data_IF_603445952279
#
_entry.id   IF_603445952279
#
_cell.length_a   1.000
_cell.length_b   1.000
_cell.length_c   1.000
_cell.angle_alpha   90.00
_cell.angle_beta   90.00
_cell.angle_gamma   90.00
#
_symmetry.space_group_name_H-M   'P 1'
#
loop_
_entity.id
_entity.type
_entity.pdbx_description
1 polymer ?
#
# COMPACT_ATOMS: atom_id res chain seq x y z
N UNK A 1 -7.90 -10.33 40.84
CA UNK A 1 -8.16 -9.25 39.57
C UNK A 1 -6.62 -9.23 39.09
N UNK A 2 -5.35 -9.67 39.52
CA UNK A 2 -4.04 -9.27 39.00
C UNK A 2 -3.62 -10.61 38.16
N UNK A 3 -4.16 -11.55 38.82
CA UNK A 3 -3.82 -13.23 38.26
C UNK A 3 -4.88 -13.00 37.05
N UNK A 4 -6.06 -12.84 36.57
CA UNK A 4 -6.79 -12.57 35.08
C UNK A 4 -6.42 -12.02 34.44
N UNK A 5 -5.47 -10.58 34.82
CA UNK A 5 -5.53 -9.94 33.90
C UNK A 5 -3.85 -10.32 33.09
N UNK A 6 -3.45 -11.70 34.44
CA UNK A 6 -1.72 -11.87 33.72
C UNK A 6 -2.30 -13.06 32.69
N UNK A 7 -3.72 -13.89 33.18
CA UNK A 7 -3.94 -14.88 31.99
C UNK A 7 -4.23 -14.26 30.99
N UNK A 8 -5.14 -13.25 30.76
CA UNK A 8 -5.44 -12.92 29.72
C UNK A 8 -4.27 -12.50 28.93
N UNK A 9 -3.09 -11.55 29.21
CA UNK A 9 -2.05 -11.09 28.76
C UNK A 9 -1.28 -11.96 28.35
N UNK A 10 -1.08 -13.35 28.92
CA UNK A 10 -0.47 -14.61 28.30
C UNK A 10 -1.30 -15.13 27.14
N UNK A 11 -2.77 -15.07 27.17
CA UNK A 11 -3.23 -16.08 26.36
C UNK A 11 -3.65 -15.32 25.32
N UNK A 12 -3.48 -13.63 25.42
CA UNK A 12 -3.33 -13.32 24.06
C UNK A 12 -2.04 -12.72 23.43
N UNK A 13 -0.63 -12.97 24.28
CA UNK A 13 0.41 -13.19 23.41
C UNK A 13 0.48 -14.58 22.83
N UNK A 14 0.18 -15.35 23.28
CA UNK A 14 -0.15 -16.84 22.81
C UNK A 14 -0.77 -16.77 21.41
N UNK A 15 -1.73 -16.48 21.26
CA UNK A 15 -2.99 -15.83 20.36
C UNK A 15 -2.09 -14.98 18.80
N UNK A 16 -1.61 -14.15 19.36
CA UNK A 16 -1.07 -13.55 18.78
C UNK A 16 0.51 -13.84 18.31
N UNK A 17 1.45 -14.62 18.66
CA UNK A 17 2.57 -15.47 18.16
C UNK A 17 1.92 -16.97 17.35
N UNK A 18 0.92 -17.10 17.70
CA UNK A 18 -0.06 -18.24 16.79
C UNK A 18 -0.28 -17.88 15.57
N UNK A 19 -0.95 -17.17 15.41
CA UNK A 19 -1.18 -15.72 14.16
C UNK A 19 -0.14 -15.34 13.47
N UNK A 20 1.01 -14.98 13.86
CA UNK A 20 1.94 -14.41 13.32
C UNK A 20 2.97 -15.81 12.50
N UNK A 21 3.31 -16.92 12.98
CA UNK A 21 3.44 -18.35 12.78
C UNK A 21 2.83 -18.77 11.40
N UNK A 22 1.19 -18.70 11.57
CA UNK A 22 0.45 -18.73 10.68
C UNK A 22 1.01 -18.39 9.49
N UNK A 23 0.81 -16.37 9.47
CA UNK A 23 1.13 -15.79 8.72
C UNK A 23 2.25 -15.73 7.61
N UNK A 24 3.10 -16.35 9.04
CA UNK A 24 4.45 -16.48 8.22
C UNK A 24 4.59 -17.81 7.02
N UNK A 25 3.96 -18.64 7.36
CA UNK A 25 3.68 -20.16 6.82
C UNK A 25 3.42 -19.93 5.55
N UNK A 26 2.03 -19.15 5.42
CA UNK A 26 1.17 -18.84 4.13
C UNK A 26 1.64 -17.81 3.45
N UNK A 27 2.42 -16.78 4.22
CA UNK A 27 3.39 -15.38 3.45
C UNK A 27 4.45 -16.98 2.51
N UNK A 28 5.41 -17.72 3.13
CA UNK A 28 6.17 -18.36 2.77
C UNK A 28 5.52 -19.15 1.33
N UNK A 29 4.46 -20.08 1.62
CA UNK A 29 3.73 -20.61 0.37
C UNK A 29 3.20 -20.21 -0.71
N UNK A 30 2.99 -18.71 -0.26
CA UNK A 30 2.55 -18.06 -1.59
C UNK A 30 3.45 -17.67 -2.46
N UNK A 31 4.74 -17.09 -1.61
CA UNK A 31 5.49 -16.54 -2.47
C UNK A 31 6.72 -17.73 -2.89
N UNK A 32 6.85 -18.88 -2.44
CA UNK A 32 7.73 -19.62 -2.97
C UNK A 32 7.52 -20.79 -3.58
N UNK A 33 5.95 -21.19 -3.67
CA UNK A 33 5.44 -22.40 -3.96
C UNK A 33 4.31 -21.94 -4.96
N UNK A 34 4.00 -20.81 -4.91
CA UNK A 34 2.69 -20.64 -5.81
C UNK A 34 2.86 -19.05 -6.83
N UNK A 35 3.48 -18.44 -6.14
CA UNK A 35 3.83 -17.25 -7.18
C UNK A 35 5.21 -17.58 -8.48
N UNK A 36 4.44 -16.70 -9.66
CA UNK A 36 5.28 -16.93 -10.43
C UNK A 36 6.20 -15.38 -10.47
N UNK A 37 8.04 -15.75 -11.47
CA UNK A 37 8.57 -14.97 -11.08
C UNK A 37 7.80 -13.72 -12.37
N UNK A 38 8.20 -12.28 -11.92
CA UNK A 38 7.96 -11.26 -12.84
C UNK A 38 9.14 -10.56 -12.89
N UNK A 39 9.02 -10.38 -14.05
CA UNK A 39 10.61 -9.55 -14.64
C UNK A 39 9.99 -8.08 -14.42
N UNK A 40 10.69 -6.89 -14.27
CA UNK A 40 10.96 -5.53 -14.54
C UNK A 40 10.80 -5.24 -16.07
N UNK A 41 9.96 -4.82 -16.45
CA UNK A 41 9.76 -4.03 -17.87
C UNK A 41 9.70 -2.58 -17.77
N UNK A 42 10.08 -2.13 -19.07
CA UNK A 42 9.67 -0.74 -19.92
C UNK A 42 8.35 0.17 -19.83
N UNK A 43 7.48 -0.62 -19.27
CA UNK A 43 6.20 0.15 -18.94
C UNK A 43 6.58 1.33 -18.46
N UNK A 44 5.56 2.37 -19.04
CA UNK A 44 5.00 3.54 -18.12
C UNK A 44 4.37 3.01 -16.79
N UNK A 45 4.16 3.79 -15.58
CA UNK A 45 3.83 3.09 -14.49
C UNK A 45 2.32 4.26 -13.56
N UNK A 46 1.80 3.86 -12.99
CA UNK A 46 1.30 4.85 -11.99
C UNK A 46 0.52 3.58 -10.91
N UNK A 47 1.11 4.60 -9.63
CA UNK A 47 0.57 3.44 -8.35
C UNK A 47 -0.56 4.28 -8.00
N UNK A 48 -1.57 3.73 -7.87
CA UNK A 48 -2.41 4.96 -6.87
C UNK A 48 -2.61 3.89 -5.17
N UNK A 49 -2.58 4.78 -4.77
CA UNK A 49 -2.16 4.32 -2.73
C UNK A 49 -2.91 5.38 -2.19
N UNK A 50 -4.18 3.90 -1.53
CA UNK A 50 -5.05 4.71 -0.37
C UNK A 50 -4.27 5.53 0.32
N UNK A 51 -3.51 5.30 1.24
CA UNK A 51 -2.86 6.59 2.04
C UNK A 51 -1.43 6.88 2.28
N UNK A 52 -0.73 7.91 2.41
CA UNK A 52 0.70 8.36 2.39
C UNK A 52 1.77 6.97 3.49
N UNK A 53 2.30 5.77 2.31
CA UNK A 53 3.04 4.57 2.95
C UNK A 53 2.79 3.72 2.11
N UNK A 54 1.46 3.63 1.12
CA UNK A 54 0.81 2.16 0.69
C UNK A 54 1.88 1.93 -0.66
N UNK A 55 2.44 2.84 -1.29
CA UNK A 55 3.12 2.83 -2.15
C UNK A 55 4.30 1.94 -1.85
N UNK A 56 5.10 2.90 -1.19
CA UNK A 56 6.32 2.33 -0.62
C UNK A 56 6.18 0.84 -0.09
N UNK A 57 5.00 0.28 0.86
CA UNK A 57 5.19 -0.73 1.39
C UNK A 57 4.51 -2.02 0.55
N UNK A 58 3.49 -1.32 -0.40
CA UNK A 58 3.61 -2.07 -1.81
C UNK A 58 4.60 -2.75 -2.92
N UNK A 59 5.12 -1.50 -3.41
CA UNK A 59 5.59 -1.10 -4.69
C UNK A 59 7.03 -0.78 -4.78
N UNK A 60 7.35 -0.17 -3.17
CA UNK A 60 8.50 0.56 -3.36
C UNK A 60 9.95 0.19 -3.75
N UNK A 61 10.07 -1.34 -4.12
CA UNK A 61 11.14 -1.73 -4.79
C UNK A 61 11.14 -1.91 -6.54
N UNK A 62 9.42 -1.54 -7.03
CA UNK A 62 9.45 -1.81 -8.17
C UNK A 62 9.71 -0.27 -8.96
N UNK A 63 9.00 0.61 -7.97
CA UNK A 63 8.86 1.70 -8.28
C UNK A 63 10.64 2.35 -8.54
N UNK A 64 11.71 1.82 -7.33
CA UNK A 64 13.18 2.06 -7.36
C UNK A 64 13.35 1.39 -8.28
N UNK A 65 13.23 0.16 -8.97
CA UNK A 65 13.64 -0.72 -10.01
C UNK A 65 13.41 0.38 -11.46
N UNK A 66 12.03 0.37 -11.67
CA UNK A 66 11.85 1.39 -12.88
C UNK A 66 12.39 2.17 -13.19
N UNK A 67 12.85 3.08 -11.81
CA UNK A 67 12.87 4.75 -12.17
C UNK A 67 14.62 4.33 -12.66
N UNK A 68 15.30 3.10 -11.74
CA UNK A 68 17.13 3.16 -11.85
C UNK A 68 17.30 2.42 -13.68
N UNK A 69 16.13 2.20 -14.42
CA UNK A 69 15.68 1.69 -15.74
C UNK A 69 15.36 3.26 -16.45
N UNK A 70 15.00 4.22 -15.98
CA UNK A 70 14.77 5.68 -16.48
C UNK A 70 13.26 5.29 -16.97
N UNK A 71 12.50 4.28 -16.31
CA UNK A 71 11.40 4.49 -17.02
C UNK A 71 10.50 5.21 -15.97
N UNK A 72 9.48 6.19 -16.05
CA UNK A 72 8.80 6.73 -15.83
C UNK A 72 7.33 6.14 -14.24
N UNK A 73 7.25 6.49 -13.68
CA UNK A 73 6.46 6.24 -12.63
C UNK A 73 5.95 7.54 -11.86
N UNK A 74 4.51 7.48 -12.31
CA UNK A 74 3.66 8.23 -11.21
C UNK A 74 3.14 7.66 -9.96
N UNK A 75 2.93 8.93 -8.57
CA UNK A 75 2.11 8.30 -7.76
C UNK A 75 0.79 9.32 -7.16
N UNK A 76 -0.32 8.76 -6.81
CA UNK A 76 -1.45 9.34 -6.61
C UNK A 76 -1.63 8.65 -5.18
N UNK A 77 -1.69 9.57 -4.21
CA UNK A 77 -2.20 9.25 -2.98
C UNK A 77 -3.98 9.69 -3.04
N UNK A 78 -4.85 8.97 -3.05
CA UNK A 78 -6.13 8.77 -2.61
C UNK A 78 -7.19 9.73 -1.10
N UNK A 79 -6.12 9.52 -0.08
CA UNK A 79 -6.38 9.87 0.63
C UNK A 79 -5.42 11.32 1.44
N UNK A 80 -5.76 11.76 2.67
CA UNK A 80 -4.66 12.70 3.33
C UNK A 80 -4.18 12.24 4.33
N UNK A 81 -4.62 10.70 4.71
CA UNK A 81 -4.09 9.96 5.90
C UNK A 81 -3.96 10.27 7.13
N UNK A 82 -4.92 11.31 7.71
CA UNK A 82 -5.49 11.89 9.03
C UNK A 82 -6.15 11.05 9.82
N UNK A 83 -6.67 9.94 9.83
CA UNK A 83 -7.22 8.92 10.65
C UNK A 83 -5.93 8.15 10.91
N UNK A 84 -4.78 8.42 11.22
CA UNK A 84 -3.99 7.60 11.58
C UNK A 84 -3.56 7.91 13.13
N UNK A 85 -4.62 7.29 13.87
CA UNK A 85 -4.67 7.62 15.40
C UNK A 85 -4.34 8.75 16.08
N UNK A 86 -4.99 9.99 16.17
CA UNK A 86 -4.97 10.89 16.29
C UNK A 86 -5.55 11.00 17.47
N UNK A 87 -3.93 11.26 18.40
CA UNK A 87 -4.30 11.44 19.97
C UNK A 87 -2.56 11.99 20.24
N UNK A 88 -2.11 12.85 19.76
CA UNK A 88 -0.53 13.66 20.08
C UNK A 88 -0.55 14.80 20.84
N UNK A 89 0.38 14.47 21.62
CA UNK A 89 0.86 16.39 22.16
C UNK A 89 1.40 17.06 21.86
N UNK A 90 2.26 16.31 20.36
CA UNK A 90 3.24 17.17 19.43
C UNK A 90 2.60 17.65 18.37
N UNK A 91 1.38 16.83 17.81
CA UNK A 91 0.71 17.28 16.18
C UNK A 91 -1.04 17.85 17.21
N UNK A 92 -0.90 19.26 16.80
CA UNK A 92 -1.86 19.79 17.62
C UNK A 92 -3.16 19.74 16.60
N UNK A 93 -3.29 19.53 15.74
CA UNK A 93 -4.11 19.56 14.75
C UNK A 93 -3.80 18.55 12.87
N UNK A 94 -5.38 18.15 12.75
CA UNK A 94 -5.71 17.27 11.71
C UNK A 94 -4.81 18.06 10.54
N UNK A 95 -4.33 19.21 10.46
CA UNK A 95 -4.22 19.60 9.43
C UNK A 95 -2.08 19.35 9.58
N UNK A 96 -1.76 19.97 10.95
CA UNK A 96 -0.61 19.42 10.96
C UNK A 96 0.11 17.80 10.87
N UNK A 97 -1.14 17.27 10.93
CA UNK A 97 -0.63 15.36 10.63
C UNK A 97 -0.65 15.43 9.16
N UNK A 98 -1.57 15.76 8.44
CA UNK A 98 -1.43 16.04 6.79
C UNK A 98 -0.39 16.00 6.28
N UNK A 99 -0.01 17.44 6.43
CA UNK A 99 1.28 17.88 6.19
C UNK A 99 2.53 17.06 6.29
N UNK A 100 2.66 16.68 7.94
CA UNK A 100 3.39 15.58 8.39
C UNK A 100 3.61 14.58 7.42
N UNK A 101 2.45 13.90 6.96
CA UNK A 101 2.44 12.49 5.95
C UNK A 101 2.44 12.89 4.72
N UNK A 102 2.65 13.95 3.99
CA UNK A 102 2.95 14.77 3.08
C UNK A 102 4.26 14.62 2.51
N UNK A 103 4.39 14.88 3.35
CA UNK A 103 6.65 15.70 3.55
C UNK A 103 7.09 14.41 3.95
N UNK A 104 6.64 13.44 4.59
CA UNK A 104 7.00 12.06 4.80
C UNK A 104 6.89 11.02 3.21
N UNK A 105 6.09 10.62 2.64
CA UNK A 105 5.63 10.38 1.13
C UNK A 105 6.37 11.40 0.53
N UNK A 106 6.17 12.50 0.07
CA UNK A 106 7.79 12.85 -0.51
C UNK A 106 8.87 13.00 -0.72
N UNK A 107 9.53 12.80 0.50
CA UNK A 107 10.77 11.83 0.61
C UNK A 107 11.10 10.76 0.81
N UNK A 108 10.01 9.95 1.10
CA UNK A 108 10.44 8.48 0.68
C UNK A 108 10.44 8.29 -0.79
N UNK A 109 9.31 8.82 -1.81
CA UNK A 109 9.38 8.55 -3.10
C UNK A 109 10.42 9.50 -3.88
N UNK A 110 11.23 10.94 -3.59
CA UNK A 110 12.26 10.99 -3.77
C UNK A 110 13.52 10.09 -3.68
N UNK A 111 13.65 9.54 -2.47
CA UNK A 111 14.55 8.22 -1.90
C UNK A 111 14.34 7.04 -3.45
N UNK A 112 13.13 6.43 -3.70
CA UNK A 112 13.17 5.75 -4.61
C UNK A 112 12.84 6.22 -6.30
N UNK A 113 13.41 7.92 -6.00
CA UNK A 113 14.05 8.60 -7.69
C UNK A 113 12.72 9.16 -8.39
N UNK A 114 11.92 9.01 -7.55
CA UNK A 114 10.40 9.50 -8.08
C UNK A 114 10.56 10.96 -7.95
N UNK A 115 9.89 12.18 -9.07
CA UNK A 115 9.99 13.97 -8.96
C UNK A 115 8.72 14.00 -7.68
N UNK A 116 8.92 15.60 -7.30
CA UNK A 116 7.80 15.65 -7.18
C UNK A 116 6.69 15.86 -7.97
N UNK A 117 7.48 16.57 -9.54
CA UNK A 117 5.95 16.71 -10.40
C UNK A 117 5.27 15.09 -10.86
N UNK A 118 5.82 14.02 -10.60
CA UNK A 118 5.47 12.79 -10.80
C UNK A 118 4.31 12.15 -9.29
N UNK A 119 4.22 13.04 -8.76
CA UNK A 119 3.17 12.63 -7.15
C UNK A 119 2.05 13.37 -7.07
N UNK A 120 0.66 12.94 -7.05
CA UNK A 120 -0.45 13.59 -7.15
C UNK A 120 -1.28 13.34 -5.70
N UNK A 121 -1.49 14.03 -5.04
CA UNK A 121 -2.76 14.35 -3.77
C UNK A 121 -3.59 14.70 -4.21
N UNK A 122 -4.70 13.68 -3.94
CA UNK A 122 -6.21 14.17 -4.18
C UNK A 122 -7.14 14.38 -2.94
N UNK A 123 -6.07 14.40 -1.96
CA UNK A 123 -6.25 15.07 -0.50
C UNK A 123 -8.21 14.67 -0.28
N UNK A 124 -8.68 13.78 -0.56
CA UNK A 124 -9.43 13.10 0.09
C UNK A 124 -9.67 12.60 1.55
N UNK A 125 -10.44 12.97 2.39
CA UNK A 125 -10.53 12.35 3.93
C UNK A 125 -10.34 10.70 4.36
N UNK A 126 -9.05 10.57 5.13
CA UNK A 126 -8.59 9.07 5.52
C UNK A 126 -10.24 8.50 5.96
N UNK A 127 -10.71 7.10 5.84
CA UNK A 127 -11.57 6.82 6.02
C UNK A 127 -13.31 6.76 5.41
N UNK A 128 -13.01 7.98 4.27
CA UNK A 128 -14.18 8.44 4.09
C UNK A 128 -14.53 7.57 2.75
N UNK A 129 -13.89 6.97 1.92
CA UNK A 129 -13.69 6.30 0.54
C UNK A 129 -15.20 5.73 0.25
N UNK A 130 -15.35 4.91 1.67
CA UNK A 130 -16.68 4.30 1.50
C UNK A 130 -17.85 4.82 1.10
N UNK A 131 -18.37 5.46 1.96
CA UNK A 131 -18.99 6.55 2.07
C UNK A 131 -19.24 7.53 1.18
N UNK A 132 -18.09 7.94 0.17
CA UNK A 132 -18.44 8.62 -0.94
C UNK A 132 -19.98 9.39 -1.55
N UNK A 133 -20.67 10.14 -1.31
CA UNK A 133 -21.41 10.44 -1.85
C UNK A 133 -21.76 10.21 -3.51
N UNK A 134 -22.20 9.94 -4.24
CA UNK A 134 -22.06 8.84 -5.54
C UNK A 134 -21.61 9.76 -6.82
N UNK A 135 -22.22 11.38 -6.73
CA UNK A 135 -21.59 12.31 -7.50
C UNK A 135 -20.35 13.19 -7.20
N UNK A 136 -19.17 12.91 -5.76
CA UNK A 136 -18.45 13.26 -5.56
C UNK A 136 -17.53 12.19 -5.95
N UNK A 137 -18.11 10.81 -6.01
CA UNK A 137 -17.40 9.49 -6.77
C UNK A 137 -17.38 9.58 -7.96
N UNK A 138 -17.94 10.05 -8.88
CA UNK A 138 -17.83 10.07 -10.33
C UNK A 138 -17.07 11.40 -11.06
N UNK A 139 -17.03 12.60 -9.71
CA UNK A 139 -15.92 13.13 -9.43
C UNK A 139 -14.47 12.51 -9.67
N UNK A 140 -14.45 11.76 -8.71
CA UNK A 140 -12.98 11.34 -8.01
C UNK A 140 -12.85 10.35 -9.60
N UNK A 141 -13.41 9.51 -9.74
CA UNK A 141 -13.33 8.53 -11.19
C UNK A 141 -12.62 9.60 -12.10
N UNK A 142 -12.99 10.36 -12.68
CA UNK A 142 -13.18 11.40 -13.88
C UNK A 142 -11.94 12.25 -13.56
N UNK A 143 -11.52 12.33 -12.37
CA UNK A 143 -9.97 13.31 -11.93
C UNK A 143 -9.39 11.47 -12.07
N UNK A 144 -9.56 10.59 -11.91
CA UNK A 144 -8.90 9.11 -11.79
C UNK A 144 -8.41 9.04 -13.80
N UNK A 145 -9.30 9.07 -14.60
CA UNK A 145 -9.29 8.92 -16.03
C UNK A 145 -8.39 10.28 -16.47
N UNK A 146 -8.20 11.10 -16.23
CA UNK A 146 -7.51 12.51 -16.34
C UNK A 146 -5.71 12.37 -16.25
N UNK A 147 -6.00 11.77 -14.95
CA UNK A 147 -4.48 11.26 -14.51
C UNK A 147 -4.07 10.25 -15.35
N UNK A 148 -4.90 9.43 -15.92
CA UNK A 148 -4.09 8.20 -16.61
C UNK A 148 -4.17 8.17 -18.37
N UNK A 149 -5.06 9.24 -18.52
CA UNK A 149 -4.49 9.49 -19.92
C UNK A 149 -3.38 10.57 -20.04
N UNK A 150 -3.15 11.45 -19.35
CA UNK A 150 -2.13 12.78 -18.74
C UNK A 150 -1.01 11.76 -18.73
N UNK A 151 -0.73 10.81 -18.04
CA UNK A 151 0.97 9.94 -17.52
C UNK A 151 1.07 9.51 -18.83
N UNK A 152 0.33 8.42 -19.60
CA UNK A 152 0.75 7.66 -20.94
C UNK A 152 0.87 6.48 -20.01
N UNK A 153 0.73 5.85 -18.68
CA UNK A 153 0.88 4.89 -18.33
C UNK A 153 0.27 3.58 -18.78
N UNK A 154 1.15 2.67 -19.08
CA UNK A 154 0.97 1.04 -19.53
C UNK A 154 0.62 0.16 -18.74
N UNK A 155 0.91 0.72 -17.42
CA UNK A 155 0.95 -0.32 -15.82
C UNK A 155 -0.14 0.34 -14.67
N UNK A 156 -0.89 -0.50 -14.25
CA UNK A 156 -1.63 0.64 -13.14
C UNK A 156 -1.65 -0.24 -11.59
N UNK A 157 -0.38 0.23 -10.92
CA UNK A 157 -0.80 -0.82 -9.16
C UNK A 157 -1.79 0.08 -9.04
N UNK A 158 -2.59 -0.65 -7.86
CA UNK A 158 -3.55 -0.40 -7.07
C UNK A 158 -3.41 -1.66 -5.71
N UNK A 159 -4.33 -1.27 -5.03
CA UNK A 159 -4.59 -2.08 -3.98
C UNK A 159 -4.98 -3.17 -4.41
N UNK A 160 -4.74 -4.57 -3.58
CA UNK A 160 -5.77 -5.73 -3.44
C UNK A 160 -6.87 -5.38 -3.16
N UNK A 161 -7.90 -5.71 -3.94
CA UNK A 161 -9.05 -5.54 -4.16
C UNK A 161 -9.99 -6.40 -3.01
N UNK A 162 -9.34 -7.24 -2.30
CA UNK A 162 -9.52 -8.17 -1.33
C UNK A 162 -8.71 -7.38 -0.19
N UNK A 163 -8.22 -6.15 -0.24
CA UNK A 163 -7.47 -5.96 0.70
C UNK A 163 -8.74 -6.07 2.97
N UNK A 164 -8.11 -5.77 3.50
CA UNK A 164 -8.35 -5.50 4.61
C UNK A 164 -9.46 -4.25 5.22
N UNK A 165 -8.55 -2.99 4.78
CA UNK A 165 -8.53 -1.92 5.18
C UNK A 165 -9.92 -1.12 4.12
N UNK A 166 -10.94 -0.97 4.04
CA UNK A 166 -12.65 -0.39 3.63
C UNK A 166 -11.98 0.78 2.56
N UNK A 167 -11.03 1.37 2.98
CA UNK A 167 -10.47 2.59 1.51
C UNK A 167 -9.77 1.97 0.55
N UNK A 168 -8.42 0.62 0.84
CA UNK A 168 -8.23 0.18 0.12
C UNK A 168 -8.95 -1.02 -0.95
N UNK A 169 -10.33 -1.42 -0.63
CA UNK A 169 -10.99 -1.77 -1.52
C UNK A 169 -11.79 -0.95 -2.16
N UNK A 170 -11.59 -0.13 -1.67
CA UNK A 170 -12.30 1.29 -2.98
C UNK A 170 -11.55 2.12 -3.63
N UNK A 171 -10.47 2.17 -3.05
CA UNK A 171 -9.83 2.57 -4.10
C UNK A 171 -9.35 1.63 -5.39
N UNK A 172 -9.65 0.07 -5.19
CA UNK A 172 -9.16 -0.71 -6.54
C UNK A 172 -10.50 -0.25 -7.44
N UNK A 173 -12.07 -0.63 -6.60
CA UNK A 173 -12.75 -0.20 -7.20
C UNK A 173 -13.07 1.34 -7.65
N UNK A 174 -12.78 2.42 -7.69
CA UNK A 174 -13.03 3.93 -8.31
C UNK A 174 -11.66 3.47 -8.92
N UNK A 175 -10.11 3.26 -9.47
CA UNK A 175 -9.16 2.72 -10.31
C UNK A 175 -9.84 2.00 -11.08
N UNK A 176 -10.42 0.92 -11.10
CA UNK A 176 -10.97 -0.05 -11.93
C UNK A 176 -12.18 0.49 -13.02
N UNK A 177 -13.28 1.61 -12.48
CA UNK A 177 -14.29 2.17 -12.93
C UNK A 177 -13.56 2.96 -13.87
N UNK A 178 -12.33 4.10 -13.35
CA UNK A 178 -11.04 4.83 -14.10
C UNK A 178 -10.67 4.44 -15.40
N UNK A 179 -10.15 2.96 -15.40
CA UNK A 179 -9.55 2.39 -16.23
C UNK A 179 -10.80 1.66 -17.48
N UNK A 180 -11.56 1.12 -16.91
CA UNK A 180 -13.16 1.04 -18.03
C UNK A 180 -13.34 2.12 -18.65
N UNK A 181 -13.73 3.60 -17.70
CA UNK A 181 -14.09 4.82 -18.65
C UNK A 181 -12.96 5.49 -19.53
N UNK A 182 -11.57 5.56 -19.09
CA UNK A 182 -10.31 5.80 -19.58
C UNK A 182 -10.77 5.19 -21.49
N UNK A 183 -10.92 3.86 -21.70
CA UNK A 183 -11.13 3.18 -22.74
C UNK A 183 -9.30 3.08 -22.94
N UNK A 184 -8.49 2.44 -22.58
CA UNK A 184 -7.09 2.68 -22.48
C UNK A 184 -7.08 1.20 -22.36
N UNK A 185 -6.06 0.42 -22.94
CA UNK A 185 -5.27 -0.91 -23.00
C UNK A 185 -4.16 -0.32 -21.79
N UNK A 186 -4.71 -1.00 -20.68
CA UNK A 186 -3.88 -0.83 -19.47
C UNK A 186 -4.26 -2.14 -18.56
N UNK A 187 -2.78 -2.24 -18.00
CA UNK A 187 -2.52 -3.71 -17.17
C UNK A 187 -3.17 -3.01 -16.17
N UNK A 188 -3.54 -3.55 -15.30
CA UNK A 188 -3.99 -3.47 -14.06
C UNK A 188 -3.55 -4.41 -13.37
N UNK A 189 -2.81 -4.13 -12.12
CA UNK A 189 -1.77 -5.05 -11.45
C UNK A 189 -1.86 -4.60 -9.68
N UNK A 190 -2.22 -5.53 -8.95
CA UNK A 190 -3.07 -5.29 -7.67
C UNK A 190 -1.65 -5.63 -6.43
N UNK A 191 -1.02 -4.74 -5.49
CA UNK A 191 -0.27 -4.79 -4.38
C UNK A 191 -1.33 -5.42 -3.17
N UNK A 192 -0.71 -6.16 -2.34
CA UNK A 192 -1.31 -6.22 -1.46
C UNK A 192 -0.57 -5.75 -0.03
N UNK A 193 -1.41 -4.65 0.83
CA UNK A 193 -0.49 -4.45 1.82
C UNK A 193 -1.09 -4.97 3.32
N UNK A 194 -2.23 -4.76 3.46
CA UNK A 194 -3.10 -5.74 4.90
C UNK A 194 -3.05 -6.81 4.57
N UNK A 195 -3.36 -7.43 3.42
CA UNK A 195 -3.24 -8.70 3.31
C UNK A 195 -2.21 -9.51 3.14
N UNK A 196 -1.01 -8.65 2.58
CA UNK A 196 0.18 -9.24 2.67
C UNK A 196 0.89 -9.28 4.10
N UNK A 197 0.45 -8.27 5.42
CA UNK A 197 1.01 -8.53 6.57
C UNK A 197 0.04 -9.64 7.34
N UNK A 198 -1.65 -10.23 7.01
CA UNK A 198 -2.48 -11.05 7.40
C UNK A 198 -3.23 -11.95 6.65
N UNK A 199 -2.35 -12.58 5.86
CA UNK A 199 -3.19 -13.10 4.62
C UNK A 199 -3.66 -14.18 5.13
N UNK A 200 -3.98 -14.82 6.34
CA UNK A 200 -4.98 -15.73 6.93
C UNK A 200 -6.45 -15.09 7.00
N UNK A 201 -6.78 -13.58 7.06
CA UNK A 201 -7.46 -13.11 7.06
C UNK A 201 -8.45 -13.09 5.92
N UNK A 202 -7.48 -13.39 4.68
CA UNK A 202 -7.83 -13.39 3.40
C UNK A 202 -8.99 -14.85 2.55
N UNK A 203 -9.74 -14.92 2.31
CA UNK A 203 -10.44 -15.85 1.26
C UNK A 203 -10.01 -16.05 -0.22
N UNK A 204 -8.92 -16.37 -0.17
CA UNK A 204 -8.27 -16.76 -1.44
C UNK A 204 -8.84 -17.62 -2.03
N UNK A 205 -9.18 -17.47 -3.62
CA UNK A 205 -10.19 -18.41 -4.37
C UNK A 205 -8.58 -19.28 -5.23
N UNK A 206 -8.90 -20.08 -5.32
CA UNK A 206 -7.72 -21.04 -6.50
C UNK A 206 -7.28 -19.96 -7.65
N UNK A 207 -7.93 -19.28 -8.46
CA UNK A 207 -7.61 -18.02 -9.43
C UNK A 207 -6.94 -17.21 -9.04
N UNK A 208 -6.79 -16.86 -7.60
CA UNK A 208 -6.20 -15.41 -7.40
C UNK A 208 -4.63 -16.11 -7.27
N UNK A 209 -5.13 -17.13 -6.88
CA UNK A 209 -3.26 -18.12 -6.45
C UNK A 209 -2.22 -18.28 -7.29
N UNK A 210 -3.39 -18.78 -8.52
CA UNK A 210 -2.47 -18.92 -9.89
C UNK A 210 -2.75 -17.60 -10.48
N UNK A 211 -2.65 -16.54 -10.37
CA UNK A 211 -2.54 -15.32 -11.28
C UNK A 211 -1.44 -14.76 -9.83
N UNK A 212 -0.35 -15.21 -8.81
CA UNK A 212 0.04 -14.43 -8.37
C UNK A 212 1.20 -14.31 -8.53
N UNK A 213 2.27 -13.10 -8.54
CA UNK A 213 3.62 -13.18 -9.26
C UNK A 213 4.47 -12.31 -8.15
N UNK A 214 5.57 -12.51 -8.11
CA UNK A 214 6.74 -12.13 -7.20
C UNK A 214 7.91 -11.36 -8.04
N UNK A 215 8.05 -9.98 -7.81
CA UNK A 215 9.01 -9.33 -8.07
C UNK A 215 10.42 -9.34 -7.34
N UNK A 216 11.22 -9.48 -7.96
CA UNK A 216 13.07 -9.49 -6.94
C UNK A 216 13.35 -7.91 -7.43
N UNK A 217 13.63 -7.84 -6.02
CA UNK A 217 14.15 -6.18 -5.41
C UNK A 217 14.92 -6.36 -4.87
N UNK A 218 15.88 -7.50 -4.86
CA UNK A 218 17.02 -7.47 -4.37
C UNK A 218 18.07 -6.01 -4.16
N UNK A 219 18.11 -5.88 -5.65
CA UNK A 219 18.99 -4.45 -6.25
C UNK A 219 18.37 -3.29 -5.71
N UNK A 220 17.07 -3.29 -5.10
CA UNK A 220 16.16 -1.98 -4.90
C UNK A 220 15.86 -2.12 -3.76
N UNK A 221 16.44 -3.18 -2.86
CA UNK A 221 15.02 -3.63 -1.94
C UNK A 221 16.31 -2.55 -0.64
N UNK A 222 17.48 -1.64 -0.29
CA UNK A 222 18.12 -0.82 0.52
C UNK A 222 17.63 0.55 0.41
N UNK A 223 17.11 0.89 -1.00
CA UNK A 223 16.48 1.81 -1.19
C UNK A 223 14.86 2.13 -0.70
N UNK A 224 14.31 0.88 -0.92
CA UNK A 224 12.93 0.43 -0.35
C UNK A 224 12.90 0.90 1.04
N UNK A 225 13.95 0.04 1.93
CA UNK A 225 14.19 0.32 3.01
C UNK A 225 14.44 1.67 3.86
N UNK A 226 15.25 2.87 3.29
CA UNK A 226 15.14 3.86 3.22
C UNK A 226 14.12 4.48 3.26
N UNK A 227 13.56 4.54 2.17
CA UNK A 227 12.18 5.11 1.77
C UNK A 227 10.72 4.82 2.75
N UNK A 228 10.80 3.43 3.26
CA UNK A 228 9.68 3.22 4.65
C UNK A 228 10.61 3.97 5.83
N UNK A 229 11.50 4.21 6.20
CA UNK A 229 12.46 5.28 7.18
C UNK A 229 11.79 6.57 7.39
N UNK A 230 11.24 7.16 6.11
CA UNK A 230 10.83 8.40 6.12
C UNK A 230 8.80 8.42 6.85
N UNK A 231 8.76 7.15 6.77
CA UNK A 231 7.50 7.08 7.59
C UNK A 231 7.55 7.29 8.84
N UNK A 232 7.71 8.35 9.61
CA UNK A 232 8.45 8.07 10.97
C UNK A 232 6.93 8.54 12.41
N UNK A 233 5.96 9.03 11.67
CA UNK A 233 4.63 8.91 11.97
C UNK A 233 3.64 7.80 12.09
N UNK A 234 4.11 7.26 11.23
CA UNK A 234 3.49 5.26 11.61
C UNK A 234 4.04 4.53 11.78
N UNK A 235 5.37 4.74 12.40
CA UNK A 235 6.09 3.49 12.96
C UNK A 235 6.93 3.83 14.69
N UNK A 236 6.81 5.51 14.65
CA UNK A 236 7.30 5.76 15.90
C UNK A 236 5.86 6.38 16.70
N UNK A 237 6.29 6.24 17.97
CA UNK A 237 5.16 6.50 19.32
C UNK A 237 4.81 8.09 18.88
N UNK A 238 4.10 8.89 18.68
CA UNK A 238 4.16 9.97 18.40
C UNK A 238 4.09 11.04 20.01
N UNK A 239 3.80 10.43 21.09
CA UNK A 239 3.93 10.78 22.31
C UNK A 239 4.96 9.79 23.47
N UNK A 240 5.27 10.17 24.43
CA UNK A 240 5.58 8.88 25.42
C UNK A 240 4.26 8.03 25.91
N UNK A 241 4.48 6.89 25.50
CA UNK A 241 3.58 5.72 25.85
C UNK A 241 2.52 5.14 25.21
N UNK A 242 2.61 6.38 24.32
CA UNK A 242 1.69 5.94 22.86
C UNK A 242 2.25 4.47 22.26
N UNK A 243 1.23 3.90 21.55
CA UNK A 243 1.66 2.96 20.32
C UNK A 243 1.73 3.34 19.03
N UNK A 244 2.94 3.50 18.33
CA UNK A 244 2.97 3.86 16.65
C UNK A 244 1.35 3.15 15.85
N UNK A 245 0.72 3.93 14.94
CA UNK A 245 -0.24 3.46 14.07
C UNK A 245 -0.05 1.82 13.64
N UNK A 246 1.17 1.75 12.87
CA UNK A 246 1.83 0.43 12.50
C UNK A 246 2.53 -0.43 13.37
N UNK A 247 1.81 -1.68 13.14
CA UNK A 247 2.22 -3.07 14.42
C UNK A 247 3.32 -3.26 14.64
N UNK A 248 3.81 -3.33 15.66
CA UNK A 248 5.58 -3.64 15.75
C UNK A 248 5.82 -4.90 14.85
N UNK A 249 6.81 -4.79 14.24
CA UNK A 249 7.67 -5.22 12.73
C UNK A 249 6.92 -5.51 11.57
N UNK A 250 5.64 -4.77 11.51
CA UNK A 250 5.08 -4.47 9.82
C UNK A 250 6.07 -3.78 8.80
N UNK A 251 6.76 -2.75 8.72
CA UNK A 251 7.88 -2.32 8.09
C UNK A 251 9.33 -3.41 7.69
N UNK A 252 9.47 -4.22 8.75
CA UNK A 252 10.11 -5.10 8.38
C UNK A 252 9.78 -6.43 7.81
N UNK A 253 8.71 -6.55 7.75
CA UNK A 253 7.71 -7.84 7.42
C UNK A 253 7.74 -7.09 5.64
N UNK A 254 7.45 -6.07 5.20
CA UNK A 254 7.98 -5.31 3.73
C UNK A 254 9.38 -5.59 3.04
N UNK A 255 10.47 -5.78 3.98
CA UNK A 255 11.47 -5.23 3.40
C UNK A 255 12.35 -6.90 3.67
N UNK A 256 11.39 -7.36 2.78
CA UNK A 256 11.71 -8.50 2.04
C UNK A 256 12.01 -8.55 0.51
N UNK A 257 13.15 -9.23 0.22
CA UNK A 257 13.55 -8.86 -1.34
C UNK A 257 13.00 -9.23 -2.46
N UNK A 258 11.69 -9.48 -2.36
CA UNK A 258 10.11 -9.81 -2.89
C UNK A 258 9.42 -8.99 -2.51
N UNK A 259 8.85 -8.30 -3.68
CA UNK A 259 7.40 -7.98 -3.52
C UNK A 259 6.55 -9.03 -4.46
N UNK A 260 5.04 -8.98 -3.92
CA UNK A 260 4.05 -10.05 -4.37
C UNK A 260 2.85 -9.14 -5.03
N UNK A 261 2.45 -9.43 -6.46
CA UNK A 261 1.31 -8.40 -7.20
C UNK A 261 0.61 -9.43 -7.51
N UNK A 262 -0.89 -9.24 -7.76
CA UNK A 262 -2.21 -9.79 -8.52
C UNK A 262 -2.21 -9.91 -9.68
N UNK A 263 -2.26 -10.48 -10.56
CA UNK A 263 -2.49 -10.27 -12.26
C UNK A 263 -4.32 -10.12 -11.78
N UNK A 264 -4.90 -9.44 -12.68
CA UNK A 264 -6.57 -9.69 -12.83
C UNK A 264 -6.26 -10.31 -14.73
N UNK A 265 -6.86 -11.89 -14.58
CA UNK A 265 -6.75 -11.77 -16.03
C UNK A 265 -7.51 -10.81 -17.03
N UNK A 266 -7.34 -10.74 -18.08
CA UNK A 266 -7.55 -9.91 -19.06
C UNK A 266 -9.38 -10.82 -19.00
N UNK A 267 -10.57 -9.75 -18.70
CA UNK A 267 -11.81 -10.05 -18.83
C UNK A 267 -12.18 -9.39 -19.93
#
# INVERSE_FOLDING_TARGET
MVLVKFYQKVKSALAWRQQNLHAKVLKYWILHLKSQPMLSNQKPAIVFAPHPDDETLGCGGMIALKRQQGVPVWVVFMTDGQDSQFNHERIKTIAELVEIRKHEALAALNTLGVQSSEIHFLDLPDGSLPALPEAKRQQVVEQLVELLKMTHAQEVYVTYRKEIHPDHQETYALVRSAILQSQQALELIQYPVWANWRPQQIDFKAAEIENVYRLAIAGTRDKKIQALDAYRSQYLPLKPGAKPPLPPGFLKWFASPYEIFFKVPDQ
#
